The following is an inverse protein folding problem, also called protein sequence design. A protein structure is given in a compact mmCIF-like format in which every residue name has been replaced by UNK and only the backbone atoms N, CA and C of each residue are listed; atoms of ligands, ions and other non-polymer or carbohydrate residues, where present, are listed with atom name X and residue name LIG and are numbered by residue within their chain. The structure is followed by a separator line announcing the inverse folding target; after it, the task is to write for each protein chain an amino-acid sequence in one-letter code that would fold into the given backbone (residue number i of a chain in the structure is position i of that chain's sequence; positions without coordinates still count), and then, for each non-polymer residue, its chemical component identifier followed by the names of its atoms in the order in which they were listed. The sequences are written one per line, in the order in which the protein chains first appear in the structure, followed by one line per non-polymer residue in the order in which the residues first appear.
data_IF_203795009798
#
_entry.id   IF_203795009798
#
_cell.length_a   1.000
_cell.length_b   1.000
_cell.length_c   1.000
_cell.angle_alpha   90.00
_cell.angle_beta   90.00
_cell.angle_gamma   90.00
#
_symmetry.space_group_name_H-M   'P 1'
#
loop_
_entity.id
_entity.type
_entity.pdbx_description
1 polymer ?
#
# COMPACT_ATOMS: atom_id res chain seq x y z
N UNK A 1 2.20 -15.06 -5.06
CA UNK A 1 0.52 -15.07 -5.39
C UNK A 1 0.05 -13.89 -4.74
N UNK A 2 0.40 -12.98 -3.93
CA UNK A 2 -0.33 -11.79 -3.76
C UNK A 2 -0.99 -10.93 -5.19
N UNK A 3 0.04 -10.97 -6.15
CA UNK A 3 -0.69 -10.10 -7.57
C UNK A 3 -1.36 -11.43 -8.33
N UNK A 4 -1.97 -12.31 -8.17
CA UNK A 4 -2.89 -13.02 -8.79
C UNK A 4 -4.24 -12.73 -8.98
N UNK A 5 -4.64 -12.47 -7.43
CA UNK A 5 -5.59 -12.20 -7.18
C UNK A 5 -6.83 -11.26 -7.13
N UNK A 6 -7.79 -11.11 -7.10
CA UNK A 6 -8.80 -10.13 -7.45
C UNK A 6 -8.17 -8.88 -6.29
N UNK A 7 -7.62 -7.93 -6.37
CA UNK A 7 -7.01 -6.75 -5.73
C UNK A 7 -5.43 -7.39 -4.45
N UNK A 8 -4.85 -6.55 -4.04
CA UNK A 8 -4.17 -6.71 -3.19
C UNK A 8 -4.63 -7.24 -1.69
N UNK A 9 -5.63 -7.36 -1.83
CA UNK A 9 -6.54 -8.05 -0.65
C UNK A 9 -6.65 -9.62 -0.75
N UNK A 10 -7.05 -9.95 -1.64
CA UNK A 10 -6.56 -11.35 -2.40
C UNK A 10 -5.54 -12.16 -1.81
N UNK A 11 -4.41 -11.91 -2.01
CA UNK A 11 -2.99 -12.38 -1.26
C UNK A 11 -2.97 -12.82 0.38
N UNK A 12 -3.30 -11.38 0.73
CA UNK A 12 -3.66 -11.50 2.33
C UNK A 12 -4.27 -12.01 2.65
N UNK A 13 -5.41 -12.41 1.94
CA UNK A 13 -6.99 -13.57 2.25
C UNK A 13 -6.49 -14.84 2.52
N UNK A 14 -5.33 -15.35 1.48
CA UNK A 14 -4.88 -16.51 1.84
C UNK A 14 -3.43 -16.48 2.53
N UNK A 15 -3.17 -15.45 2.74
CA UNK A 15 -2.21 -15.09 4.14
C UNK A 15 -3.08 -15.96 5.56
N UNK A 16 -4.31 -14.99 5.72
CA UNK A 16 -5.06 -15.03 6.55
C UNK A 16 -5.55 -16.30 6.97
N UNK A 17 -5.68 -17.44 5.63
CA UNK A 17 -6.31 -18.77 5.96
C UNK A 17 -5.37 -19.48 6.33
N UNK A 18 -3.73 -19.29 5.19
CA UNK A 18 -2.91 -20.33 5.61
C UNK A 18 -2.41 -20.06 6.98
N UNK A 19 -2.14 -18.77 7.92
CA UNK A 19 -1.50 -18.57 8.96
C UNK A 19 -2.74 -18.81 10.18
N UNK A 20 -4.13 -18.99 9.49
CA UNK A 20 -5.02 -19.26 10.54
C UNK A 20 -5.14 -20.94 10.84
N UNK A 21 -3.88 -22.21 10.74
CA UNK A 21 -3.59 -23.00 11.16
C UNK A 21 -3.16 -23.26 11.89
N UNK A 22 -1.87 -22.06 12.18
CA UNK A 22 -1.18 -21.86 13.57
C UNK A 22 -1.25 -21.04 14.76
N UNK A 23 -1.89 -20.10 14.31
CA UNK A 23 -2.51 -19.02 15.15
C UNK A 23 -3.74 -18.44 14.99
N UNK A 24 -4.28 -17.80 15.96
CA UNK A 24 -5.84 -17.16 15.89
C UNK A 24 -6.11 -16.52 14.36
N UNK A 25 -7.07 -16.40 13.96
CA UNK A 25 -7.04 -15.73 12.58
C UNK A 25 -7.16 -14.64 12.19
N UNK A 26 -7.38 -13.77 13.61
CA UNK A 26 -7.85 -12.02 14.21
C UNK A 26 -6.24 -11.79 14.60
N UNK A 27 -5.42 -12.68 14.88
CA UNK A 27 -4.02 -12.02 15.22
C UNK A 27 -3.54 -11.86 13.81
N UNK A 28 -3.66 -13.10 12.91
CA UNK A 28 -2.88 -12.85 11.60
C UNK A 28 -3.50 -11.86 11.17
N UNK A 29 -4.86 -11.25 10.54
CA UNK A 29 -5.54 -10.65 9.88
C UNK A 29 -4.93 -9.53 10.42
N UNK A 30 -4.58 -8.87 11.66
CA UNK A 30 -4.35 -7.89 12.47
C UNK A 30 -2.78 -7.36 12.03
N UNK A 31 -1.53 -8.41 12.01
CA UNK A 31 -0.19 -8.07 11.45
C UNK A 31 -0.05 -8.07 10.18
N UNK A 32 -1.00 -8.00 9.05
CA UNK A 32 -1.06 -7.59 7.77
C UNK A 32 -1.39 -6.57 7.53
N UNK A 33 -2.72 -5.94 7.76
CA UNK A 33 -3.02 -4.89 8.22
C UNK A 33 -2.02 -3.79 8.75
N UNK A 34 -1.48 -3.84 10.02
CA UNK A 34 -0.27 -3.39 10.88
C UNK A 34 0.77 -2.85 9.40
N UNK A 35 1.00 -4.26 9.08
CA UNK A 35 2.61 -4.08 7.77
C UNK A 35 1.89 -2.99 6.62
N UNK A 36 0.70 -3.35 6.27
CA UNK A 36 -0.07 -2.47 5.06
C UNK A 36 -0.01 -0.80 5.69
N UNK A 37 -0.32 -0.41 6.91
CA UNK A 37 -0.94 0.84 7.43
C UNK A 37 0.65 1.11 8.09
N UNK A 38 1.89 0.11 7.91
CA UNK A 38 3.14 0.76 8.45
C UNK A 38 3.46 1.27 7.03
N UNK A 39 3.42 0.57 5.87
CA UNK A 39 3.57 0.55 4.47
C UNK A 39 3.55 2.22 3.88
N UNK A 40 2.14 2.49 4.19
CA UNK A 40 1.31 3.48 3.65
C UNK A 40 1.41 4.89 4.43
N UNK A 41 1.74 4.53 5.33
CA UNK A 41 2.46 5.71 6.32
C UNK A 41 3.72 6.69 5.60
N UNK A 42 4.36 5.55 5.92
CA UNK A 42 5.72 5.29 5.34
C UNK A 42 5.95 6.23 3.88
N UNK A 43 5.24 5.57 2.82
CA UNK A 43 4.76 6.35 2.19
C UNK A 43 4.39 8.00 1.77
N UNK A 44 3.03 7.93 2.78
CA UNK A 44 3.00 9.57 3.06
C UNK A 44 3.90 10.94 3.18
N UNK A 45 4.77 9.84 4.48
CA UNK A 45 6.17 10.86 5.50
C UNK A 45 6.72 10.91 3.76
N UNK A 46 7.13 10.41 3.16
CA UNK A 46 7.88 10.26 1.84
C UNK A 46 7.91 11.51 0.99
N UNK A 47 6.10 11.26 1.01
CA UNK A 47 5.34 12.54 0.19
C UNK A 47 5.76 13.77 0.56
N UNK A 48 5.47 13.90 1.37
CA UNK A 48 5.39 15.48 2.20
C UNK A 48 6.93 15.61 2.35
N UNK A 49 7.80 14.86 2.36
CA UNK A 49 9.40 14.94 2.57
C UNK A 49 9.44 15.72 0.62
N UNK A 50 9.16 14.96 0.04
CA UNK A 50 9.43 14.76 -1.40
C UNK A 50 8.94 15.97 -1.78
N UNK A 51 7.88 16.34 -1.75
CA UNK A 51 7.00 17.58 -2.31
C UNK A 51 7.51 19.18 -2.05
N UNK A 52 8.35 19.74 -1.18
CA UNK A 52 8.72 20.78 -1.54
C UNK A 52 10.06 20.44 -3.06
N UNK A 53 10.53 19.67 -2.44
CA UNK A 53 11.40 19.13 -4.10
C UNK A 53 10.75 18.75 -5.34
N UNK A 54 9.82 19.29 -5.85
CA UNK A 54 9.01 19.48 -6.63
C UNK A 54 9.43 19.92 -7.83
N UNK A 55 9.23 19.67 -8.94
CA UNK A 55 9.50 20.36 -10.41
C UNK A 55 8.42 21.43 -10.52
N UNK A 56 8.68 22.91 -10.81
CA UNK A 56 8.01 23.77 -11.39
C UNK A 56 7.10 23.60 -11.97
N UNK A 57 7.09 23.13 -12.99
CA UNK A 57 5.97 22.53 -13.48
C UNK A 57 4.56 21.54 -13.26
N UNK A 58 4.87 21.55 -11.87
CA UNK A 58 3.94 20.75 -10.69
C UNK A 58 2.91 21.15 -11.01
N UNK A 59 1.56 20.52 -11.27
CA UNK A 59 0.28 20.90 -10.80
C UNK A 59 -0.17 21.85 -9.73
N UNK A 60 -0.45 22.47 -9.29
CA UNK A 60 -0.98 22.94 -7.87
C UNK A 60 -1.98 22.43 -7.58
N UNK A 61 -2.65 21.82 -8.16
CA UNK A 61 -4.23 20.87 -7.80
C UNK A 61 -3.54 19.44 -7.84
N UNK A 62 -2.14 19.36 -8.09
CA UNK A 62 -2.04 17.61 -7.72
C UNK A 62 -1.30 18.02 -6.19
N UNK A 63 -0.72 18.94 -6.05
CA UNK A 63 0.00 19.49 -4.80
C UNK A 63 -1.01 19.18 -3.43
N UNK A 64 -2.22 20.33 -4.00
CA UNK A 64 -2.69 20.50 -3.03
C UNK A 64 -3.53 18.73 -2.75
N UNK A 65 -3.94 18.10 -3.68
CA UNK A 65 -4.59 16.70 -3.38
C UNK A 65 -3.55 15.44 -2.56
N UNK A 66 -2.10 15.67 -3.06
CA UNK A 66 -0.88 14.98 -2.40
C UNK A 66 -0.99 15.44 -0.70
N UNK A 67 -0.84 16.60 -0.56
CA UNK A 67 -0.93 17.37 0.63
C UNK A 67 -1.59 16.69 1.86
N UNK A 68 -2.93 16.77 1.16
CA UNK A 68 -4.25 16.54 2.19
C UNK A 68 -4.17 15.37 2.19
N UNK A 69 -4.12 13.86 0.87
CA UNK A 69 -4.46 12.90 1.21
C UNK A 69 -3.63 12.36 2.17
N UNK A 70 -2.11 12.61 2.07
CA UNK A 70 -0.55 12.27 2.97
C UNK A 70 -1.09 12.90 4.22
N UNK A 71 -1.36 14.03 4.92
CA UNK A 71 -1.86 14.41 5.90
C UNK A 71 -2.90 13.91 6.35
N UNK A 72 -4.09 13.67 5.53
CA UNK A 72 -5.28 12.50 6.68
C UNK A 72 -4.74 11.07 6.65
N UNK A 73 -4.21 10.57 5.68
CA UNK A 73 -3.41 9.48 6.07
C UNK A 73 -3.18 9.49 7.16
N UNK A 74 -1.91 10.27 7.24
CA UNK A 74 -0.97 9.96 8.63
C UNK A 74 -1.96 10.40 9.64
N UNK A 75 -2.22 11.19 9.88
CA UNK A 75 -3.44 11.41 10.95
C UNK A 75 -4.53 10.51 11.42
N UNK A 76 -4.73 9.45 10.30
CA UNK A 76 -5.83 8.86 10.63
C UNK A 76 -4.84 7.49 10.62
N UNK A 77 -3.44 7.22 10.07
CA UNK A 77 -2.68 5.97 10.62
C UNK A 77 -2.47 6.56 12.10
N UNK A 78 -2.04 7.57 12.65
CA UNK A 78 -1.44 7.65 14.13
C UNK A 78 -2.75 7.72 15.24
N UNK A 79 -4.47 7.83 14.54
CA UNK A 79 -5.08 7.83 15.61
C UNK A 79 -5.30 6.16 15.65
N UNK A 80 -5.40 5.32 14.26
CA UNK A 80 -5.56 4.20 14.42
C UNK A 80 -4.65 3.38 15.57
N UNK A 81 -3.61 4.11 15.34
CA UNK A 81 -1.73 3.28 16.11
C UNK A 81 -2.41 3.87 17.81
N UNK A 82 -2.61 4.79 17.91
CA UNK A 82 -2.55 5.52 19.51
C UNK A 82 -3.84 4.94 20.23
N UNK A 83 -5.02 4.38 19.06
CA UNK A 83 -6.57 3.81 19.79
C UNK A 83 -7.27 4.59 20.98
N UNK A 84 -6.52 5.27 21.17
CA UNK A 84 -6.96 5.61 22.54
C UNK A 84 -8.34 6.64 22.23
N UNK A 85 -8.17 8.07 21.19
CA UNK A 85 -8.75 8.77 20.66
C UNK A 85 -9.75 7.75 19.89
N UNK A 86 -10.03 6.36 19.27
CA UNK A 86 -10.73 6.00 18.80
C UNK A 86 -11.86 5.43 19.58
N UNK A 87 -10.92 4.98 20.93
CA UNK A 87 -11.78 4.47 21.96
C UNK A 87 -13.25 5.78 22.81
N UNK A 88 -11.92 6.54 22.70
CA UNK A 88 -13.03 8.43 23.19
C UNK A 88 -14.21 9.02 22.54
N UNK A 89 -14.09 8.76 21.18
CA UNK A 89 -15.10 9.08 20.18
C UNK A 89 -16.14 7.60 19.79
N UNK A 90 -15.51 6.15 19.83
CA UNK A 90 -16.23 5.22 20.04
C UNK A 90 -17.49 5.51 20.37
N UNK A 91 -17.57 6.15 21.59
CA UNK A 91 -19.34 5.92 22.09
C UNK A 91 -20.40 6.90 21.20
N UNK A 92 -19.88 7.83 20.20
CA UNK A 92 -20.82 8.09 18.93
C UNK A 92 -20.38 7.13 17.97
N UNK A 93 -19.72 6.22 18.03
CA UNK A 93 -20.07 5.67 16.46
C UNK A 93 -21.40 3.96 16.85
N UNK A 94 -21.83 4.10 15.84
CA UNK A 94 -22.95 2.98 16.36
C UNK A 94 -22.32 1.89 16.39
N UNK A 95 -23.10 0.62 17.25
CA UNK A 95 -22.59 -0.26 17.62
C UNK A 95 -22.29 -1.28 17.08
N UNK A 96 -22.13 -1.65 15.72
CA UNK A 96 -21.43 -2.30 14.35
C UNK A 96 -19.98 -1.73 14.29
N UNK A 97 -19.99 -0.71 14.66
CA UNK A 97 -18.51 0.00 14.68
C UNK A 97 -17.55 0.29 15.83
N UNK A 98 -18.32 -0.52 17.14
CA UNK A 98 -18.13 -0.11 18.38
C UNK A 98 -16.93 -0.49 18.74
N UNK A 99 -15.71 0.36 19.34
CA UNK A 99 -14.19 0.12 19.85
C UNK A 99 -13.90 -0.76 20.71
N UNK A 100 -15.35 -0.75 21.88
CA UNK A 100 -15.61 -2.19 22.74
C UNK A 100 -16.15 -3.28 22.30
N UNK A 101 -16.02 -4.38 22.24
CA UNK A 101 -16.45 -5.50 21.84
C UNK A 101 -15.68 -6.24 21.21
N UNK A 102 -16.57 -7.48 20.14
CA UNK A 102 -15.41 -8.18 19.62
C UNK A 102 -15.80 -7.88 18.05
N UNK A 103 -15.66 -6.41 17.87
CA UNK A 103 -16.24 -5.85 16.54
C UNK A 103 -14.76 -5.95 15.84
N UNK A 104 -14.70 -6.13 14.32
CA UNK A 104 -13.88 -5.48 13.62
C UNK A 104 -12.58 -4.45 14.07
N UNK A 105 -13.38 -3.44 14.60
CA UNK A 105 -12.37 -2.27 14.91
C UNK A 105 -11.89 -2.75 16.16
N UNK A 106 -12.30 -3.11 16.94
CA UNK A 106 -11.77 -3.59 18.96
C UNK A 106 -10.60 -4.88 18.01
N UNK A 107 -10.73 -5.59 17.33
CA UNK A 107 -9.34 -6.29 16.72
C UNK A 107 -8.58 -5.99 16.53
N UNK A 108 -8.57 -4.89 15.45
CA UNK A 108 -7.56 -3.79 14.77
C UNK A 108 -6.55 -3.49 15.74
N UNK A 109 -7.57 -2.59 16.64
CA UNK A 109 -7.11 -1.71 18.15
C UNK A 109 -6.20 -2.80 18.86
N UNK A 110 -6.58 -4.21 19.48
CA UNK A 110 -5.89 -5.18 19.95
C UNK A 110 -4.64 -5.42 19.37
N UNK A 111 -4.63 -5.65 17.93
CA UNK A 111 -3.53 -6.49 17.37
C UNK A 111 -2.60 -5.40 17.02
N UNK A 112 -2.99 -4.05 16.82
CA UNK A 112 -2.07 -2.86 17.01
C UNK A 112 -1.17 -2.33 17.97
N UNK A 113 -2.18 -2.29 19.11
CA UNK A 113 -1.48 -2.29 20.25
C UNK A 113 -0.77 -3.45 20.79
N UNK A 114 -0.78 -4.97 20.80
CA UNK A 114 0.01 -5.77 20.80
C UNK A 114 1.30 -5.84 20.32
N UNK A 115 1.37 -4.74 19.27
CA UNK A 115 3.10 -4.75 18.52
C UNK A 115 3.13 -3.32 19.39
N UNK A 116 4.53 -3.49 20.17
CA UNK A 116 5.32 -2.85 20.78
C UNK A 116 5.89 -1.40 19.81
N UNK A 117 6.13 -0.21 20.19
CA UNK A 117 6.55 0.76 18.98
C UNK A 117 7.88 0.41 18.32
N UNK A 118 9.32 -0.47 19.24
CA UNK A 118 9.99 -0.92 18.30
C UNK A 118 9.83 -1.88 17.23
N UNK A 119 8.74 -2.70 16.84
CA UNK A 119 8.53 -3.45 16.25
C UNK A 119 7.73 -2.72 15.19
N UNK A 120 6.99 -1.47 15.29
CA UNK A 120 6.46 -0.55 14.55
C UNK A 120 7.47 0.48 13.34
N UNK A 121 8.01 0.70 13.83
CA UNK A 121 9.43 1.30 13.47
C UNK A 121 10.23 0.18 12.60
N UNK A 122 10.41 -1.10 12.91
CA UNK A 122 11.42 -1.75 12.24
C UNK A 122 10.17 -2.16 11.12
N UNK A 123 8.90 -2.51 11.49
CA UNK A 123 7.96 -2.43 10.16
C UNK A 123 8.19 -1.15 9.04
N UNK A 124 8.14 0.21 9.50
CA UNK A 124 8.13 0.79 8.76
C UNK A 124 9.50 1.06 7.82
N UNK A 125 10.72 0.52 8.34
CA UNK A 125 12.20 0.37 7.71
C UNK A 125 11.83 -0.68 6.81
N UNK A 126 11.62 -1.67 7.09
CA UNK A 126 11.40 -2.79 5.87
C UNK A 126 10.63 -2.03 5.01
N UNK A 127 8.92 -1.75 5.21
CA UNK A 127 7.93 -0.75 4.59
C UNK A 127 8.82 0.17 3.79
N UNK A 128 10.07 0.98 4.08
CA UNK A 128 10.91 1.78 3.75
C UNK A 128 11.53 1.04 2.12
N UNK A 129 12.49 -0.20 2.66
CA UNK A 129 13.07 -1.12 1.72
C UNK A 129 12.34 -0.99 0.68
N UNK A 130 11.09 -1.81 0.45
CA UNK A 130 10.05 -2.33 0.28
C UNK A 130 9.76 -1.24 -1.20
N UNK A 131 9.11 -0.06 -0.83
CA UNK A 131 9.29 0.83 -1.40
C UNK A 131 9.76 1.50 -2.41
N UNK A 132 11.17 1.80 -1.58
CA UNK A 132 12.45 2.20 -2.65
C UNK A 132 12.50 1.18 -3.94
N UNK A 133 12.36 -0.09 -3.13
CA UNK A 133 12.27 -1.37 -4.51
C UNK A 133 11.09 -0.87 -5.39
N UNK A 134 9.71 -0.79 -5.12
CA UNK A 134 8.86 -0.58 -6.39
C UNK A 134 9.08 0.89 -6.85
N UNK A 135 9.60 1.87 -6.16
CA UNK A 135 10.34 3.40 -7.22
C UNK A 135 11.04 3.05 -7.92
N UNK A 136 11.88 2.04 -7.44
CA UNK A 136 13.10 1.54 -9.02
C UNK A 136 12.27 0.59 -10.05
N UNK A 137 11.68 -0.19 -9.57
CA UNK A 137 10.63 -0.50 -10.68
C UNK A 137 9.94 0.36 -11.41
N UNK A 138 9.17 1.27 -11.08
CA UNK A 138 8.64 2.09 -11.99
C UNK A 138 9.70 2.84 -12.71
N UNK A 139 10.52 3.25 -12.27
CA UNK A 139 11.63 4.22 -12.69
C UNK A 139 12.45 3.25 -13.91
N UNK A 140 12.45 2.06 -13.54
CA UNK A 140 13.12 1.00 -14.70
C UNK A 140 12.29 0.94 -15.80
N UNK A 141 11.08 0.48 -15.73
CA UNK A 141 9.77 0.54 -16.28
C UNK A 141 9.95 2.02 -17.51
N UNK A 142 9.87 2.52 -16.66
CA UNK A 142 9.80 4.27 -16.97
C UNK A 142 10.73 4.15 -18.16
N UNK A 143 12.29 3.55 -18.22
CA UNK A 143 13.55 3.33 -18.87
C UNK A 143 13.53 2.68 -19.82
N UNK A 144 12.51 1.53 -19.93
CA UNK A 144 12.76 0.33 -20.51
C UNK A 144 11.50 0.74 -21.77
N UNK A 145 10.62 1.79 -21.70
CA UNK A 145 9.43 2.76 -22.36
C UNK A 145 10.34 3.87 -22.89
N UNK A 146 11.15 3.46 -22.93
CA UNK A 146 12.20 5.38 -23.09
C UNK A 146 11.45 6.65 -22.91
N UNK A 147 10.67 6.75 -21.77
CA UNK A 147 10.10 7.54 -20.77
C UNK A 147 11.31 8.53 -20.24
N UNK A 148 11.22 9.73 -20.21
CA UNK A 148 11.86 10.71 -19.57
C UNK A 148 11.37 11.44 -18.80
N UNK A 149 10.94 10.50 -17.43
CA UNK A 149 10.51 10.87 -16.10
C UNK A 149 11.49 10.81 -15.16
N UNK A 150 11.97 12.09 -14.24
CA UNK A 150 12.29 11.90 -13.26
C UNK A 150 12.61 11.34 -12.31
N UNK A 151 13.68 10.31 -11.57
CA UNK A 151 13.32 9.50 -10.55
C UNK A 151 12.42 10.17 -9.39
N UNK A 152 12.79 11.66 -9.26
CA UNK A 152 11.58 12.06 -7.67
C UNK A 152 10.46 12.48 -8.53
N UNK A 153 9.57 11.89 -9.60
CA UNK A 153 8.53 12.47 -9.67
C UNK A 153 8.07 11.01 -9.58
N UNK A 154 8.32 9.75 -9.54
CA UNK A 154 8.18 8.53 -9.03
C UNK A 154 7.15 8.34 -7.62
N UNK A 155 8.49 9.83 -6.42
CA UNK A 155 8.00 9.50 -5.38
C UNK A 155 6.55 10.36 -5.22
N UNK A 156 6.47 11.22 -6.30
CA UNK A 156 5.13 11.83 -6.06
C UNK A 156 3.78 10.88 -6.45
N UNK A 157 4.04 10.29 -7.66
CA UNK A 157 2.97 9.48 -8.30
C UNK A 157 2.45 8.47 -7.80
N UNK A 158 3.88 7.54 -7.15
CA UNK A 158 3.65 5.85 -6.51
C UNK A 158 2.82 5.81 -5.27
N UNK A 159 2.71 6.76 -4.44
CA UNK A 159 1.99 6.67 -3.56
C UNK A 159 0.31 7.21 -3.78
N UNK A 160 0.10 7.63 -4.28
CA UNK A 160 -1.30 7.82 -5.33
C UNK A 160 -1.88 6.37 -5.65
N UNK A 161 -0.78 6.09 -7.10
CA UNK A 161 -1.24 4.61 -7.52
C UNK A 161 -1.21 3.69 -6.67
N UNK A 162 -0.90 3.40 -5.13
CA UNK A 162 -0.55 2.61 -4.48
C UNK A 162 -1.58 2.49 -3.26
N UNK A 163 -2.84 3.78 -2.73
CA UNK A 163 -3.89 4.17 -2.56
C UNK A 163 -4.90 3.21 -3.50
N UNK A 164 -4.95 3.82 -4.65
CA UNK A 164 -5.68 3.42 -5.87
C UNK A 164 -6.07 1.94 -6.01
N UNK A 165 -4.77 0.96 -5.64
CA UNK A 165 -4.63 -0.40 -5.73
C UNK A 165 -5.74 -0.83 -4.34
N UNK A 166 -6.04 -0.11 -3.21
CA UNK A 166 -6.54 -0.21 -2.30
C UNK A 166 -8.21 -0.16 -2.45
N UNK A 167 -8.62 0.65 -3.81
CA UNK A 167 -9.97 0.65 -4.32
C UNK A 167 -10.59 -0.69 -5.29
N UNK A 168 -11.63 -0.94 -4.53
CA UNK A 168 -12.52 -2.78 -4.74
C UNK A 168 -11.93 -2.19 -6.55
N UNK A 169 -11.45 -3.26 -7.28
CA UNK A 169 -11.02 -2.96 -8.77
C UNK A 169 -10.22 -4.91 -8.94
N UNK A 170 -10.61 -5.23 -10.21
CA UNK A 170 -10.08 -6.71 -10.30
C UNK A 170 -8.09 -6.16 -10.79
N UNK A 171 -7.45 -6.62 -9.61
CA UNK A 171 -6.44 -6.46 -9.57
C UNK A 171 -5.40 -4.83 -9.63
N UNK A 172 -6.65 -3.93 -9.26
CA UNK A 172 -5.95 -2.59 -9.57
C UNK A 172 -6.20 -2.01 -10.65
N UNK A 173 -6.76 -2.87 -11.78
CA UNK A 173 -7.34 -2.50 -13.48
C UNK A 173 -8.59 -1.74 -13.38
N UNK A 174 -8.40 -0.68 -13.96
CA UNK A 174 -9.93 0.48 -13.95
C UNK A 174 -8.87 1.64 -13.81
N UNK A 175 -9.25 1.63 -11.77
CA UNK A 175 -8.35 2.60 -11.38
C UNK A 175 -6.93 3.26 -11.56
N UNK A 176 -5.83 2.30 -11.66
CA UNK A 176 -5.02 3.03 -12.24
C UNK A 176 -4.53 3.41 -13.20
N UNK A 177 -5.50 2.33 -14.46
CA UNK A 177 -5.50 3.21 -15.84
C UNK A 177 -6.02 4.56 -15.67
N UNK A 178 -7.39 5.01 -15.25
CA UNK A 178 -7.49 6.87 -14.56
C UNK A 178 -6.75 7.30 -14.55
N UNK A 179 -6.01 7.52 -13.09
CA UNK A 179 -5.21 7.82 -12.69
C UNK A 179 -3.78 8.27 -12.85
N UNK A 180 -3.30 6.83 -13.71
CA UNK A 180 -2.25 6.93 -14.48
C UNK A 180 -2.10 8.86 -15.41
N UNK A 181 -2.93 8.75 -16.25
CA UNK A 181 -2.68 9.92 -17.06
C UNK A 181 -2.64 11.47 -16.21
N UNK A 182 -3.85 11.24 -15.20
CA UNK A 182 -3.66 12.38 -14.40
C UNK A 182 -2.70 12.66 -13.63
N UNK A 183 -1.49 11.88 -13.17
CA UNK A 183 -0.86 11.84 -12.37
C UNK A 183 0.56 12.03 -13.44
N UNK A 184 1.05 11.32 -14.62
CA UNK A 184 2.04 11.24 -15.31
C UNK A 184 2.22 12.39 -16.40
N UNK A 185 1.46 12.62 -16.64
CA UNK A 185 0.55 13.94 -17.10
C UNK A 185 1.70 14.99 -17.44
N UNK A 186 1.51 15.66 -16.39
CA UNK A 186 2.77 16.99 -16.24
C UNK A 186 4.26 16.19 -16.25
N UNK A 187 3.93 15.07 -16.51
CA UNK A 187 5.52 14.51 -16.39
C UNK A 187 5.94 14.50 -17.75
N UNK A 188 5.29 15.06 -19.01
CA UNK A 188 5.45 15.35 -20.37
C UNK A 188 4.58 13.82 -20.89
N UNK A 189 3.91 13.04 -20.40
CA UNK A 189 3.37 11.31 -20.69
C UNK A 189 2.03 12.19 -21.44
N UNK A 190 1.82 11.49 -22.92
CA UNK A 190 0.72 11.46 -23.32
C UNK A 190 -0.46 10.01 -22.47
N UNK A 191 -1.56 10.50 -22.65
CA UNK A 191 -2.36 9.36 -21.99
C UNK A 191 -2.02 8.06 -22.24
N UNK A 192 -1.59 7.42 -23.38
CA UNK A 192 -1.79 6.50 -23.84
C UNK A 192 -0.10 5.50 -23.43
N UNK A 193 0.77 6.47 -23.02
CA UNK A 193 2.19 6.41 -22.73
C UNK A 193 1.90 5.91 -21.22
N UNK A 194 1.05 6.95 -20.02
CA UNK A 194 1.22 6.73 -18.96
C UNK A 194 0.14 5.26 -18.64
N UNK A 195 -1.17 4.90 -19.23
CA UNK A 195 -1.43 3.56 -20.05
C UNK A 195 -0.63 2.86 -19.15
N UNK A 196 0.50 3.18 -20.75
CA UNK A 196 1.30 1.73 -20.88
C UNK A 196 2.38 1.56 -19.52
N UNK A 197 2.74 2.71 -19.29
CA UNK A 197 3.52 2.70 -18.00
C UNK A 197 3.24 2.06 -16.79
N UNK A 198 1.94 2.23 -16.69
CA UNK A 198 1.34 1.45 -15.19
C UNK A 198 0.51 0.07 -15.42
N UNK A 199 0.20 -0.38 -17.18
CA UNK A 199 0.43 -1.43 -17.54
C UNK A 199 1.63 -2.25 -17.68
N UNK A 200 2.77 -1.87 -18.11
CA UNK A 200 4.18 -2.89 -18.00
C UNK A 200 4.00 -2.98 -16.38
N UNK A 201 3.97 -1.87 -15.46
CA UNK A 201 4.60 -2.27 -14.10
C UNK A 201 3.46 -3.60 -13.46
N UNK A 202 2.30 -3.07 -13.73
CA UNK A 202 1.20 -3.94 -13.34
C UNK A 202 1.85 -5.65 -13.52
N UNK A 203 2.41 -6.03 -15.28
CA UNK A 203 2.71 -7.01 -15.65
C UNK A 203 3.79 -7.46 -15.08
N UNK A 204 4.76 -6.36 -14.70
CA UNK A 204 6.18 -7.16 -14.15
C UNK A 204 6.18 -7.57 -13.14
N UNK A 205 5.13 -6.63 -11.65
CA UNK A 205 4.98 -7.06 -10.51
C UNK A 205 4.82 -8.53 -10.66
N UNK A 206 3.71 -8.86 -11.64
CA UNK A 206 3.16 -9.96 -11.65
C UNK A 206 3.99 -11.34 -12.03
N UNK A 207 4.78 -11.13 -12.61
CA UNK A 207 5.76 -11.96 -13.59
C UNK A 207 6.77 -11.67 -12.08
N UNK A 208 7.51 -11.30 -11.38
CA UNK A 208 7.97 -11.16 -10.13
C UNK A 208 7.61 -12.26 -9.16
N UNK A 209 6.26 -12.02 -8.88
CA UNK A 209 4.97 -12.75 -7.78
C UNK A 209 4.93 -13.94 -8.60
N UNK A 210 5.19 -14.76 -9.92
CA UNK A 210 5.31 -15.69 -10.12
C UNK A 210 6.47 -16.79 -9.52
N UNK A 211 7.86 -15.51 -9.28
CA UNK A 211 8.89 -16.28 -9.18
C UNK A 211 9.12 -17.02 -7.52
N UNK A 212 8.08 -16.20 -6.81
CA UNK A 212 7.00 -17.12 -5.07
C UNK A 212 6.75 -17.88 -5.24
N UNK A 213 6.04 -18.36 -6.08
CA UNK A 213 5.45 -19.95 -6.38
C UNK A 213 5.94 -21.18 -6.44
N UNK A 214 7.53 -21.26 -7.05
CA UNK A 214 8.06 -22.46 -6.96
C UNK A 214 8.85 -22.69 -5.10
N UNK A 215 8.73 -21.52 -4.91
CA UNK A 215 9.53 -21.59 -3.33
C UNK A 215 8.48 -22.22 -2.39
N UNK A 216 7.37 -21.54 -2.56
CA UNK A 216 6.03 -22.18 -1.87
C UNK A 216 5.69 -23.37 -2.38
N UNK A 217 5.81 -23.88 -3.50
CA UNK A 217 5.22 -25.48 -3.87
C UNK A 217 6.68 -26.45 -3.05
N UNK A 218 7.54 -25.72 -3.02
CA UNK A 218 8.98 -26.76 -1.99
C UNK A 218 8.21 -26.65 -0.94
N UNK A 219 8.02 -25.76 -0.10
CA UNK A 219 7.77 -25.67 1.56
C UNK A 219 6.65 -26.49 1.52
N UNK A 220 5.46 -26.35 0.51
CA UNK A 220 4.39 -27.72 1.08
C UNK A 220 5.14 -29.07 0.22
N UNK A 221 5.73 -29.52 -0.23
CA UNK A 221 6.62 -30.63 -0.53
C UNK A 221 7.27 -30.81 0.76
N UNK A 222 8.28 -30.42 1.57
CA UNK A 222 8.56 -30.17 2.82
C UNK A 222 7.96 -30.71 4.15
N UNK A 223 6.47 -30.20 3.88
CA UNK A 223 6.01 -30.49 5.08
C UNK A 223 5.01 -31.98 5.06
N UNK A 224 4.83 -32.48 3.81
CA UNK A 224 4.19 -33.49 3.53
C UNK A 224 5.24 -34.97 3.84
N UNK A 225 6.61 -35.06 4.06
CA UNK A 225 7.63 -35.98 3.90
C UNK A 225 8.29 -35.64 5.33
#
# INVERSE_FOLDING_TARGET
FNAFLPAGLGGDAIRIIEVAHDVPADIAAGTVIVDRMSGLMMQFLVVLIVLPFRPDNFPSSLTWLLTGVSLVGLVGGMVLLEGSLIRRFGRFLPAKLSPVGEGPIAKLLAAVQGCGWPAIIKAMLVSMLFNLMLLTWWWADSRALAYAVPYTYFFLAVPIMSIALLLPSIGGLGTREVLAPMLFGPAGLNDHQAVALSLLVFITLRLAGLIGAPVYLWTLWRKRG
#
